data_IF_031441746997
#
_entry.id   IF_031441746997
#
_cell.length_a   1.000
_cell.length_b   1.000
_cell.length_c   1.000
_cell.angle_alpha   90.00
_cell.angle_beta   90.00
_cell.angle_gamma   90.00
#
_symmetry.space_group_name_H-M   'P 1'
#
loop_
_entity.id
_entity.type
_entity.pdbx_description
1 polymer ?
#
# COMPACT_ATOMS: atom_id res chain seq x y z
N UNK A 1 2.52 -5.16 0.89
CA UNK A 1 2.07 -3.64 0.77
C UNK A 1 3.37 -2.90 1.19
N UNK A 2 3.73 -1.49 0.61
CA UNK A 2 4.83 -0.88 0.61
C UNK A 2 4.47 0.66 0.34
N UNK A 3 4.81 1.71 1.14
CA UNK A 3 4.56 3.19 0.52
C UNK A 3 6.06 3.87 0.67
N UNK A 4 6.95 3.32 0.64
CA UNK A 4 8.20 3.54 0.78
C UNK A 4 8.76 4.36 1.91
N UNK A 5 9.75 5.27 2.06
CA UNK A 5 10.34 5.67 3.14
C UNK A 5 10.20 7.07 3.37
N UNK A 6 9.84 7.78 2.29
CA UNK A 6 9.31 9.39 2.20
C UNK A 6 7.91 9.26 2.48
N UNK A 7 7.26 8.72 2.23
CA UNK A 7 5.33 8.74 1.46
C UNK A 7 4.61 8.48 2.96
N UNK A 8 4.22 9.35 3.74
CA UNK A 8 3.03 9.09 4.19
C UNK A 8 1.92 9.50 3.60
N UNK A 9 1.14 8.12 4.07
CA UNK A 9 -0.48 7.81 4.15
C UNK A 9 -1.07 8.78 5.10
N UNK A 10 -2.34 9.39 5.46
CA UNK A 10 -3.05 9.80 6.28
C UNK A 10 -3.79 8.96 6.84
N UNK A 11 -3.92 8.85 8.06
CA UNK A 11 -4.66 8.46 9.02
C UNK A 11 -5.89 7.61 8.28
N UNK A 12 -6.49 8.76 7.78
CA UNK A 12 -7.88 8.00 7.06
C UNK A 12 -7.54 7.02 5.87
N UNK A 13 -6.58 7.42 4.80
CA UNK A 13 -6.36 6.50 3.66
C UNK A 13 -5.98 4.89 4.37
N UNK A 14 -4.97 5.48 5.41
CA UNK A 14 -4.53 3.88 6.45
C UNK A 14 -5.39 3.18 6.78
N UNK A 15 -7.17 3.79 7.38
CA UNK A 15 -8.11 3.41 8.18
C UNK A 15 -9.10 2.56 6.79
N UNK A 16 -9.31 3.31 5.68
CA UNK A 16 -9.79 2.85 4.88
C UNK A 16 -9.09 1.37 3.74
N UNK A 17 -7.78 1.30 3.72
CA UNK A 17 -7.03 0.22 3.31
C UNK A 17 -7.16 -0.73 4.43
N UNK A 18 -6.86 -0.32 5.23
CA UNK A 18 -7.32 -1.58 6.60
C UNK A 18 -8.46 -1.96 6.52
N UNK A 19 -9.53 -1.26 6.18
CA UNK A 19 -11.24 -1.96 6.15
C UNK A 19 -10.54 -2.67 4.49
N UNK A 20 -10.49 -1.90 4.01
CA UNK A 20 -10.51 -2.92 2.11
C UNK A 20 -9.69 -4.49 2.59
N UNK A 21 -8.57 -4.31 3.36
CA UNK A 21 -7.82 -5.57 3.59
C UNK A 21 -8.65 -6.63 4.58
N UNK A 22 -9.47 -6.27 5.44
CA UNK A 22 -10.47 -7.14 6.30
C UNK A 22 -11.46 -8.10 5.24
N UNK A 23 -12.24 -7.09 4.29
CA UNK A 23 -13.26 -7.34 3.92
C UNK A 23 -12.79 -8.29 2.48
N UNK A 24 -11.12 -8.24 1.89
CA UNK A 24 -10.61 -8.72 1.20
C UNK A 24 -10.48 -10.77 2.00
N UNK A 25 -10.25 -10.42 2.85
CA UNK A 25 -9.84 -11.60 3.72
C UNK A 25 -8.59 -12.58 3.35
N UNK A 26 -7.54 -11.54 2.68
CA UNK A 26 -6.94 -12.52 2.57
C UNK A 26 -5.61 -12.21 3.27
N UNK A 27 -4.33 -13.58 3.21
CA UNK A 27 -3.25 -13.01 3.97
C UNK A 27 -2.54 -11.78 3.62
N UNK A 28 -1.83 -10.62 4.55
CA UNK A 28 -0.85 -10.12 3.48
C UNK A 28 0.38 -9.80 4.74
N UNK A 29 1.38 -8.91 4.36
CA UNK A 29 2.49 -8.12 4.67
C UNK A 29 2.23 -6.70 4.68
N UNK A 30 1.81 -5.76 5.58
CA UNK A 30 2.31 -4.75 5.62
C UNK A 30 3.01 -4.18 6.34
N UNK A 31 4.08 -2.99 5.72
CA UNK A 31 5.20 -2.06 6.31
C UNK A 31 4.20 -0.98 6.41
N UNK A 32 4.48 -0.64 7.52
CA UNK A 32 3.81 0.65 7.98
C UNK A 32 5.04 1.05 9.03
N UNK A 33 5.44 2.02 8.59
CA UNK A 33 6.43 3.24 9.21
C UNK A 33 6.00 3.98 10.32
N UNK A 34 6.63 4.10 11.41
CA UNK A 34 6.52 5.33 12.17
C UNK A 34 7.34 6.43 11.86
N UNK A 35 6.45 7.79 12.39
CA UNK A 35 7.87 8.59 12.12
C UNK A 35 8.71 8.74 12.87
N UNK A 36 9.81 8.84 12.48
CA UNK A 36 10.93 9.22 12.93
C UNK A 36 11.16 10.34 14.21
N UNK A 37 10.31 11.39 13.56
CA UNK A 37 10.24 12.75 14.29
C UNK A 37 9.57 12.68 15.74
N UNK A 38 9.37 11.40 16.68
CA UNK A 38 9.07 11.59 18.13
C UNK A 38 10.01 11.84 19.07
N UNK A 39 9.98 13.14 19.92
CA UNK A 39 11.02 13.26 20.59
C UNK A 39 9.86 12.54 22.19
N UNK A 40 10.53 12.80 22.94
CA UNK A 40 10.56 11.55 24.29
C UNK A 40 8.77 12.16 25.08
N UNK A 41 8.47 13.13 24.04
CA UNK A 41 7.71 14.17 24.80
C UNK A 41 6.11 13.84 24.27
N UNK A 42 6.26 12.78 23.09
CA UNK A 42 4.86 12.65 22.64
C UNK A 42 3.65 11.69 23.57
N UNK A 43 2.93 12.04 24.25
CA UNK A 43 1.79 11.68 25.10
C UNK A 43 1.53 10.41 24.47
N UNK A 44 1.15 9.30 25.71
CA UNK A 44 0.74 7.95 25.56
C UNK A 44 -0.77 8.03 24.51
N UNK A 45 -1.60 9.04 24.62
CA UNK A 45 -2.83 9.51 23.72
C UNK A 45 -2.52 9.76 22.35
N UNK A 46 -1.51 10.33 21.78
CA UNK A 46 -0.81 10.90 20.48
C UNK A 46 -0.39 9.23 19.74
N UNK A 47 -0.17 8.45 20.89
CA UNK A 47 0.31 7.27 20.29
C UNK A 47 -0.46 6.44 20.00
N UNK A 48 -1.74 6.91 20.69
CA UNK A 48 -3.27 5.47 20.48
C UNK A 48 -4.17 6.31 19.63
N UNK A 49 -4.36 7.84 19.18
CA UNK A 49 -4.37 8.28 18.16
C UNK A 49 -3.63 7.88 16.46
N UNK A 50 -2.34 7.15 16.35
CA UNK A 50 -1.77 6.61 15.52
C UNK A 50 -1.70 5.45 15.27
N UNK A 51 -2.87 4.19 16.56
CA UNK A 51 -3.06 3.15 15.95
C UNK A 51 -4.28 3.07 15.40
N UNK A 52 -4.36 2.21 14.10
CA UNK A 52 -5.06 1.56 13.58
C UNK A 52 -6.43 0.78 14.38
N UNK A 53 -7.75 1.10 14.23
CA UNK A 53 -9.00 1.37 14.38
C UNK A 53 -8.90 -0.31 14.53
N UNK A 54 -8.55 -0.91 13.66
CA UNK A 54 -8.92 -2.59 13.33
C UNK A 54 -7.73 -3.21 13.57
N UNK A 55 -6.54 -2.51 14.04
CA UNK A 55 -5.35 -3.55 14.56
C UNK A 55 -5.40 -4.63 14.50
N UNK A 56 -6.07 -5.41 15.87
CA UNK A 56 -6.13 -6.57 16.34
C UNK A 56 -7.02 -8.00 15.25
N UNK A 57 -7.91 -7.19 14.79
CA UNK A 57 -8.50 -8.09 13.32
C UNK A 57 -7.69 -8.05 12.67
N UNK A 58 -6.64 -7.23 12.27
CA UNK A 58 -5.76 -7.33 11.06
C UNK A 58 -4.67 -8.55 11.40
N UNK A 59 -4.25 -8.52 12.26
CA UNK A 59 -3.12 -9.10 13.23
C UNK A 59 -3.51 -10.76 13.05
N UNK A 60 -5.09 -11.07 13.10
CA UNK A 60 -5.30 -12.43 12.72
C UNK A 60 -5.32 -12.73 11.27
N UNK A 61 -5.61 -11.89 10.56
CA UNK A 61 -5.43 -12.02 9.38
C UNK A 61 -4.38 -12.32 8.37
N UNK A 62 -3.00 -11.33 8.69
CA UNK A 62 -1.63 -11.01 8.44
C UNK A 62 -0.84 -10.15 9.41
N UNK A 63 0.49 -9.68 8.45
CA UNK A 63 1.53 -9.57 9.42
C UNK A 63 1.68 -8.04 8.77
N UNK A 64 1.90 -6.98 10.35
CA UNK A 64 2.34 -5.30 10.31
C UNK A 64 3.46 -5.85 10.80
N UNK A 65 4.43 -5.09 10.12
CA UNK A 65 5.65 -4.86 10.42
C UNK A 65 6.42 -2.97 9.89
N UNK A 66 7.32 -2.74 10.91
CA UNK A 66 7.99 -1.84 10.60
C UNK A 66 8.93 -1.56 9.31
N UNK A 67 9.61 -2.73 9.06
CA UNK A 67 10.76 -2.95 8.01
C UNK A 67 10.30 -4.60 7.76
N UNK A 68 10.54 -4.57 6.20
CA UNK A 68 10.87 -5.96 5.69
C UNK A 68 12.02 -5.77 4.53
N UNK A 69 12.99 -6.64 4.74
CA UNK A 69 13.70 -7.02 3.17
C UNK A 69 12.81 -7.11 1.84
N UNK A 70 12.72 -5.75 1.39
CA UNK A 70 11.83 -5.88 0.56
C UNK A 70 11.82 -7.08 -0.77
N UNK A 71 13.12 -7.04 -1.06
CA UNK A 71 13.40 -7.76 -2.32
C UNK A 71 13.47 -9.70 -2.05
N UNK A 72 13.35 -9.75 -0.60
CA UNK A 72 13.40 -11.07 -0.54
C UNK A 72 11.56 -11.48 -0.12
N UNK A 73 10.87 -10.35 0.06
CA UNK A 73 9.40 -10.61 0.16
C UNK A 73 9.05 -10.34 -1.36
N UNK A 74 9.85 -9.80 -2.50
CA UNK A 74 9.14 -9.80 -3.82
C UNK A 74 9.22 -11.08 -4.30
N UNK A 75 10.62 -11.36 -4.09
CA UNK A 75 10.79 -12.57 -4.47
C UNK A 75 10.38 -14.04 -3.68
N UNK A 76 9.70 -13.94 -3.19
CA UNK A 76 9.10 -14.81 -2.63
C UNK A 76 7.38 -15.70 -3.74
N UNK A 77 7.40 -17.01 -3.96
CA UNK A 77 6.40 -17.37 -5.10
C UNK A 77 5.30 -17.66 -4.10
N UNK A 78 5.29 -16.76 -2.98
CA UNK A 78 3.90 -16.92 -2.43
C UNK A 78 3.28 -15.62 -2.84
N UNK A 79 3.93 -14.30 -3.02
CA UNK A 79 3.36 -13.48 -2.79
C UNK A 79 2.48 -13.57 -4.31
N UNK A 80 0.96 -12.74 -3.81
CA UNK A 80 0.47 -13.07 -5.11
C UNK A 80 0.37 -11.26 -5.91
N UNK A 81 1.07 -10.38 -5.15
CA UNK A 81 0.45 -9.01 -5.88
C UNK A 81 1.53 -8.18 -4.93
N UNK A 82 1.95 -6.47 -5.39
CA UNK A 82 2.71 -5.92 -4.35
C UNK A 82 1.95 -4.56 -4.58
N UNK A 83 1.25 -4.28 -3.28
CA UNK A 83 0.89 -2.86 -3.41
C UNK A 83 2.04 -1.62 -3.49
N UNK A 84 1.81 -0.67 -3.95
CA UNK A 84 2.75 0.49 -3.65
C UNK A 84 2.75 1.88 -3.96
N UNK A 85 3.35 3.10 -3.53
CA UNK A 85 2.99 3.64 -3.60
C UNK A 85 3.84 4.11 -5.12
N UNK A 86 4.32 3.66 -6.06
CA UNK A 86 5.56 3.29 -7.02
C UNK A 86 6.51 4.60 -7.12
N UNK A 87 7.16 4.48 -6.37
CA UNK A 87 8.33 5.11 -5.95
C UNK A 87 9.32 4.12 -7.07
N UNK A 88 10.49 5.09 -7.80
CA UNK A 88 11.00 4.01 -9.50
C UNK A 88 11.72 2.91 -8.49
N UNK A 89 12.26 3.33 -7.64
CA UNK A 89 13.32 1.54 -6.76
C UNK A 89 11.66 0.61 -6.96
N UNK A 90 10.75 0.85 -6.36
CA UNK A 90 9.94 -0.31 -5.56
C UNK A 90 9.75 -0.78 -7.08
N UNK A 91 9.26 0.10 -7.87
CA UNK A 91 8.78 -0.36 -9.33
C UNK A 91 9.72 -0.82 -9.77
N UNK A 92 10.48 -0.75 -10.14
CA UNK A 92 12.05 -1.77 -10.83
C UNK A 92 12.01 -3.09 -10.05
N UNK A 93 12.45 -2.80 -8.59
CA UNK A 93 12.05 -4.37 -8.04
C UNK A 93 10.92 -5.38 -8.26
N UNK A 94 10.14 -4.70 -8.26
CA UNK A 94 8.35 -5.32 -8.28
C UNK A 94 8.56 -5.93 -10.39
N UNK A 95 9.07 -5.03 -10.94
CA UNK A 95 8.97 -5.48 -12.53
C UNK A 95 10.65 -6.77 -12.48
N UNK A 96 11.41 -6.67 -12.23
CA UNK A 96 12.28 -8.08 -12.21
C UNK A 96 11.46 -9.26 -11.51
N UNK A 97 10.92 -9.11 -10.89
CA UNK A 97 10.32 -10.26 -9.23
C UNK A 97 9.84 -10.74 -10.12
N UNK A 98 8.86 -9.97 -11.29
CA UNK A 98 7.87 -10.47 -12.22
C UNK A 98 6.42 -10.26 -11.22
N UNK A 99 6.29 -9.12 -10.21
CA UNK A 99 5.35 -9.46 -9.45
C UNK A 99 4.14 -8.27 -9.71
N UNK A 100 2.54 -9.00 -10.07
CA UNK A 100 1.70 -8.07 -10.40
C UNK A 100 1.68 -6.70 -9.76
N UNK A 101 1.45 -5.73 -9.72
CA UNK A 101 1.64 -4.20 -8.96
C UNK A 101 -0.33 -3.78 -8.70
N UNK A 102 -0.41 -3.38 -7.76
CA UNK A 102 -1.15 -2.43 -7.29
C UNK A 102 -0.89 -1.08 -7.26
N UNK A 103 -1.15 -0.42 -8.01
CA UNK A 103 -0.29 0.86 -8.40
C UNK A 103 -1.29 2.22 -7.15
N UNK A 104 -0.50 2.49 -6.36
CA UNK A 104 -1.55 4.12 -5.42
C UNK A 104 -0.18 5.29 -5.45
N UNK A 105 -0.21 5.50 -6.58
CA UNK A 105 0.51 6.76 -6.85
C UNK A 105 0.21 8.30 -5.12
N UNK A 106 1.00 8.70 -4.67
CA UNK A 106 0.69 9.62 -3.99
C UNK A 106 1.33 11.40 -4.41
N UNK A 107 2.51 11.01 -4.81
CA UNK A 107 3.10 12.68 -5.10
C UNK A 107 4.23 12.04 -5.66
N UNK A 108 4.62 13.06 -6.21
CA UNK A 108 5.85 13.46 -7.68
C UNK A 108 5.66 12.73 -8.95
N UNK A 109 6.82 12.03 -9.16
CA UNK A 109 6.88 11.26 -10.56
C UNK A 109 6.00 9.59 -10.23
N UNK A 110 5.44 9.09 -9.09
CA UNK A 110 4.87 8.37 -9.03
C UNK A 110 3.17 7.82 -9.84
N UNK A 111 2.63 9.54 -10.24
CA UNK A 111 1.82 8.77 -11.35
C UNK A 111 2.38 8.46 -12.96
N UNK A 112 3.35 8.83 -12.87
CA UNK A 112 4.04 8.53 -14.43
C UNK A 112 4.51 7.18 -14.04
N UNK A 113 5.37 6.64 -12.91
CA UNK A 113 5.43 5.23 -13.10
C UNK A 113 4.51 4.50 -12.89
N UNK A 114 3.35 5.06 -12.29
CA UNK A 114 1.96 4.42 -12.28
C UNK A 114 1.40 4.04 -13.65
N UNK A 115 1.38 5.47 -14.45
CA UNK A 115 1.10 4.82 -16.16
C UNK A 115 1.87 3.83 -16.61
N UNK A 116 3.57 3.87 -15.97
CA UNK A 116 4.43 2.65 -17.24
C UNK A 116 3.79 1.81 -16.61
N UNK A 117 3.68 1.38 -15.19
CA UNK A 117 3.05 0.37 -14.88
C UNK A 117 1.87 -0.33 -15.63
N UNK A 118 0.58 0.25 -15.55
CA UNK A 118 -0.64 -0.03 -16.20
C UNK A 118 -0.45 0.49 -17.55
N UNK A 119 0.04 1.11 -18.94
CA UNK A 119 -0.45 1.54 -19.87
C UNK A 119 0.78 0.97 -20.42
N UNK A 120 1.89 0.98 -20.17
CA UNK A 120 3.04 0.21 -21.21
C UNK A 120 3.59 -1.03 -20.92
N UNK A 121 3.80 -1.37 -19.37
CA UNK A 121 4.64 -2.32 -19.01
C UNK A 121 3.29 -3.71 -18.82
N UNK A 122 1.94 -2.93 -18.28
CA UNK A 122 0.90 -4.00 -18.26
C UNK A 122 0.98 -4.91 -17.41
N UNK A 123 2.36 -4.70 -16.20
CA UNK A 123 2.15 -5.66 -15.14
C UNK A 123 1.44 -4.83 -13.97
N UNK A 124 0.57 -4.11 -13.87
CA UNK A 124 -0.35 -3.97 -12.98
C UNK A 124 -1.32 -3.25 -13.20
N UNK A 125 -2.10 -2.36 -12.13
CA UNK A 125 -3.47 -1.47 -12.28
C UNK A 125 -3.45 -0.58 -11.45
N UNK A 126 -3.82 0.88 -11.51
CA UNK A 126 -3.80 2.15 -11.44
C UNK A 126 -4.97 2.30 -10.36
N UNK A 127 -4.75 2.63 -9.19
CA UNK A 127 -5.88 3.18 -8.45
C UNK A 127 -6.07 5.02 -8.93
N UNK A 128 -7.27 5.02 -8.98
CA UNK A 128 -7.81 6.34 -9.59
C UNK A 128 -8.35 7.04 -8.58
N UNK A 129 -8.50 8.11 -8.15
CA UNK A 129 -9.27 9.30 -7.17
C UNK A 129 -10.05 9.70 -8.13
N UNK A 130 -11.62 9.33 -7.24
CA UNK A 130 -13.01 10.52 -8.09
C UNK A 130 -12.64 11.64 -6.98
N UNK A 131 -13.48 12.64 -7.60
CA UNK A 131 -13.91 14.00 -6.96
C UNK A 131 -14.53 14.15 -5.53
N UNK A 132 -15.27 13.03 -5.12
CA UNK A 132 -15.85 13.03 -4.09
C UNK A 132 -15.20 11.78 -3.16
N UNK A 133 -14.37 11.04 -3.17
CA UNK A 133 -13.69 10.04 -1.83
C UNK A 133 -13.96 8.61 -1.83
N UNK A 134 -14.79 8.67 -3.40
CA UNK A 134 -14.53 7.47 -3.78
C UNK A 134 -13.51 6.81 -4.79
N UNK A 135 -13.48 5.59 -4.76
CA UNK A 135 -11.67 5.09 -5.05
C UNK A 135 -11.98 3.79 -6.36
N UNK A 136 -11.42 4.10 -7.14
CA UNK A 136 -11.60 2.20 -8.10
C UNK A 136 -10.77 2.12 -9.03
N UNK A 137 -10.56 0.60 -9.06
CA UNK A 137 -9.62 0.12 -9.73
C UNK A 137 -10.09 -0.33 -11.51
N UNK A 138 -9.11 0.37 -12.45
CA UNK A 138 -9.62 -0.64 -13.51
C UNK A 138 -9.18 -1.52 -14.22
N UNK A 139 -9.83 -2.87 -13.83
CA UNK A 139 -9.13 -4.26 -15.03
C UNK A 139 -9.91 -4.04 -16.08
N UNK A 140 -8.54 -5.04 -17.51
CA UNK A 140 -9.39 -5.08 -18.56
C UNK A 140 -10.62 -6.23 -18.48
N UNK A 141 -11.23 -6.60 -16.95
CA UNK A 141 -12.27 -7.10 -17.16
C UNK A 141 -13.34 -6.70 -16.23
N UNK A 142 -13.12 -5.24 -16.12
CA UNK A 142 -14.51 -4.27 -15.00
C UNK A 142 -13.85 -3.53 -14.12
N UNK A 143 -14.61 -2.69 -14.23
CA UNK A 143 -14.41 -1.96 -12.93
C UNK A 143 -14.74 -2.23 -11.47
N UNK A 144 -14.15 -2.23 -10.28
CA UNK A 144 -14.64 -2.78 -9.03
C UNK A 144 -14.53 -1.13 -8.24
N UNK A 145 -16.01 -1.84 -7.78
CA UNK A 145 -15.93 0.15 -6.68
C UNK A 145 -16.14 -0.97 -5.45
N UNK A 146 -15.29 0.28 -4.76
CA UNK A 146 -14.62 -0.11 -3.16
C UNK A 146 -16.38 0.92 -2.76
N UNK A 147 -17.22 0.96 -1.93
CA UNK A 147 -18.38 1.20 -1.40
C UNK A 147 -18.49 1.31 -0.14
#
# INVERSE_FOLDING_TARGET
MSFGSVSALSKDQMEEIAKGLLDYGRPFLWVIREKEERNEQDNEAEKEEEKLSCREELEELGKIVLWCCQLEVLSNPSLGCFVTHCGWNSSMESLVSGVPVVAFPLWTDQRTNAKLIEDTWKTGVRWHQMRRGLWWVRSSRGAWNWS
#
